data_IF_536914096858
#
_entry.id   IF_536914096858
#
_cell.length_a   1.000
_cell.length_b   1.000
_cell.length_c   1.000
_cell.angle_alpha   90.00
_cell.angle_beta   90.00
_cell.angle_gamma   90.00
#
_symmetry.space_group_name_H-M   'P 1'
#
loop_
_entity.id
_entity.type
_entity.pdbx_description
1 polymer ?
#
# COMPACT_ATOMS: atom_id res chain seq x y z
N UNK A 1 -10.31 -17.57 10.82
CA UNK A 1 -9.09 -16.57 10.35
C UNK A 1 -9.62 -15.46 9.14
N UNK A 2 -8.89 -14.32 9.05
CA UNK A 2 -9.33 -13.18 8.10
C UNK A 2 -9.42 -14.26 6.27
N UNK A 3 -8.53 -14.25 6.04
CA UNK A 3 -8.52 -15.12 5.01
C UNK A 3 -9.91 -16.14 4.40
N UNK A 4 -10.36 -16.51 5.57
CA UNK A 4 -11.60 -17.38 5.47
C UNK A 4 -12.85 -16.65 5.43
N UNK A 5 -12.91 -15.51 6.25
CA UNK A 5 -14.36 -14.69 6.20
C UNK A 5 -14.17 -13.94 4.96
N UNK A 6 -13.05 -13.63 3.86
CA UNK A 6 -12.21 -12.80 2.93
C UNK A 6 -13.48 -14.03 1.69
N UNK A 7 -12.97 -15.19 2.08
CA UNK A 7 -13.15 -16.15 0.86
C UNK A 7 -14.77 -16.81 0.66
N UNK A 8 -15.30 -16.83 2.04
CA UNK A 8 -16.57 -16.92 2.54
C UNK A 8 -17.66 -15.74 1.83
N UNK A 9 -17.07 -14.61 1.41
CA UNK A 9 -17.81 -13.08 1.87
C UNK A 9 -18.31 -12.79 2.92
N UNK A 10 -18.24 -13.53 4.25
CA UNK A 10 -18.12 -13.51 5.35
C UNK A 10 -18.01 -11.97 5.87
N UNK A 11 -18.33 -10.94 4.97
CA UNK A 11 -17.98 -9.62 5.56
C UNK A 11 -19.22 -8.84 5.67
N UNK A 12 -19.17 -7.36 6.33
CA UNK A 12 -20.22 -6.50 6.05
C UNK A 12 -20.09 -5.69 4.71
N UNK A 13 -21.15 -5.31 4.22
CA UNK A 13 -21.04 -4.87 2.89
C UNK A 13 -21.33 -3.37 2.95
N UNK A 14 -20.27 -2.79 3.81
CA UNK A 14 -21.24 -1.44 3.55
C UNK A 14 -19.97 -0.61 2.44
N UNK A 15 -20.04 0.56 2.70
CA UNK A 15 -19.09 1.18 1.68
C UNK A 15 -17.88 1.46 1.99
N UNK A 16 -16.55 1.16 1.37
CA UNK A 16 -15.68 0.85 2.05
C UNK A 16 -14.39 1.36 1.15
N UNK A 17 -13.77 2.50 1.66
CA UNK A 17 -12.45 2.96 1.14
C UNK A 17 -11.16 2.78 2.30
N UNK A 18 -10.35 2.46 1.28
CA UNK A 18 -8.46 1.96 2.00
C UNK A 18 -7.84 2.46 1.11
N UNK A 19 -6.81 2.46 1.52
CA UNK A 19 -5.71 3.22 0.20
C UNK A 19 -4.17 2.84 0.80
N UNK A 20 -3.08 3.35 0.21
CA UNK A 20 -1.90 3.27 1.04
C UNK A 20 -1.43 4.43 0.22
N UNK A 21 -0.02 5.11 1.50
CA UNK A 21 1.05 5.44 0.15
C UNK A 21 2.30 5.10 -0.20
N UNK A 22 2.60 5.54 -1.28
CA UNK A 22 3.73 5.22 -2.28
C UNK A 22 4.76 5.00 -1.71
N UNK A 23 5.45 4.93 -0.15
CA UNK A 23 6.59 4.09 0.34
C UNK A 23 6.51 3.77 1.68
N UNK A 24 4.91 2.72 2.61
CA UNK A 24 4.95 2.50 3.60
C UNK A 24 6.09 1.81 4.33
N UNK A 25 7.51 1.64 3.51
CA UNK A 25 8.59 0.71 4.46
C UNK A 25 9.63 2.01 4.72
N UNK A 26 9.27 2.96 3.87
CA UNK A 26 10.16 4.26 3.19
C UNK A 26 11.32 4.51 4.38
N UNK A 27 10.85 4.57 5.41
CA UNK A 27 11.35 5.28 6.92
C UNK A 27 11.06 4.76 8.20
N UNK A 28 9.54 5.31 8.50
CA UNK A 28 9.18 4.83 9.90
C UNK A 28 8.99 3.47 10.24
N UNK A 29 8.66 2.90 9.33
CA UNK A 29 8.63 1.27 9.18
C UNK A 29 10.06 0.85 8.93
N UNK A 30 10.44 1.20 8.05
CA UNK A 30 12.24 0.66 7.82
C UNK A 30 12.80 0.47 8.66
N UNK A 31 13.20 1.66 9.38
CA UNK A 31 13.67 1.69 10.93
C UNK A 31 13.16 0.84 11.95
N UNK A 32 11.96 0.75 12.53
CA UNK A 32 11.71 0.03 13.53
C UNK A 32 11.97 -1.78 13.16
N UNK A 33 11.84 -1.71 11.79
CA UNK A 33 11.39 -3.24 11.61
C UNK A 33 12.81 -3.95 11.14
N UNK A 34 13.81 -2.85 10.41
CA UNK A 34 15.33 -3.27 10.27
C UNK A 34 16.10 -3.96 11.82
N UNK A 35 15.43 -3.88 12.59
CA UNK A 35 15.67 -4.40 13.58
C UNK A 35 15.18 -5.62 13.81
N UNK A 36 13.74 -5.99 13.75
CA UNK A 36 13.15 -7.07 13.64
C UNK A 36 13.48 -8.24 12.18
N UNK A 37 13.99 -7.87 11.57
CA UNK A 37 14.52 -8.23 10.52
C UNK A 37 15.78 -9.19 10.80
N UNK A 38 16.67 -8.20 11.34
CA UNK A 38 17.54 -9.03 11.52
C UNK A 38 17.74 -10.09 12.49
N UNK A 39 16.43 -10.27 13.00
CA UNK A 39 16.38 -11.40 14.03
C UNK A 39 16.30 -13.12 13.45
N UNK A 40 17.04 -14.00 14.09
CA UNK A 40 17.50 -15.31 13.60
C UNK A 40 16.23 -16.07 12.81
N UNK A 41 14.78 -15.85 13.43
CA UNK A 41 14.14 -16.24 13.24
C UNK A 41 13.06 -15.77 11.78
N UNK A 42 13.42 -14.89 11.44
CA UNK A 42 12.81 -14.52 10.12
C UNK A 42 14.17 -15.05 8.80
N UNK A 43 14.41 -16.23 8.93
CA UNK A 43 15.50 -16.69 7.69
C UNK A 43 14.63 -16.90 6.78
N UNK A 44 13.21 -17.25 6.46
CA UNK A 44 12.55 -17.53 5.44
C UNK A 44 12.07 -16.06 4.29
N UNK A 45 11.97 -14.99 5.42
CA UNK A 45 12.00 -13.66 4.91
C UNK A 45 13.03 -13.34 4.63
N UNK A 46 14.28 -12.84 4.92
CA UNK A 46 15.51 -12.98 4.08
C UNK A 46 15.41 -13.47 2.89
N UNK A 47 15.41 -14.78 2.89
CA UNK A 47 15.62 -15.55 1.71
C UNK A 47 14.83 -15.13 0.36
N UNK A 48 13.35 -14.82 0.69
CA UNK A 48 12.54 -14.11 -0.17
C UNK A 48 12.75 -12.40 -0.74
N UNK A 49 13.45 -11.77 0.27
CA UNK A 49 14.05 -10.73 0.17
C UNK A 49 15.03 -10.78 -1.07
N UNK A 50 15.87 -11.22 -0.17
CA UNK A 50 17.33 -11.79 -1.31
C UNK A 50 16.81 -12.22 -2.46
N UNK A 51 16.91 -13.37 -3.04
CA UNK A 51 15.87 -14.04 -3.97
C UNK A 51 15.66 -12.92 -4.85
N UNK A 52 14.33 -12.54 -4.53
CA UNK A 52 12.97 -11.70 -5.61
C UNK A 52 13.84 -10.00 -5.78
N UNK A 53 14.40 -9.23 -4.65
CA UNK A 53 14.82 -8.04 -4.66
C UNK A 53 16.07 -7.44 -4.92
N UNK A 54 16.89 -8.25 -4.43
CA UNK A 54 18.35 -8.20 -3.96
C UNK A 54 19.35 -8.48 -5.11
N UNK A 55 19.17 -9.07 -5.78
CA UNK A 55 20.06 -10.06 -7.08
C UNK A 55 21.08 -10.36 -6.14
N UNK A 56 22.60 -9.76 -6.69
CA UNK A 56 23.30 -9.98 -6.57
C UNK A 56 23.62 -9.68 -4.98
N UNK A 57 23.05 -8.26 -4.54
CA UNK A 57 23.63 -7.58 -3.43
C UNK A 57 24.74 -6.51 -3.65
N UNK A 58 25.66 -6.20 -4.19
CA UNK A 58 26.48 -5.61 -4.55
C UNK A 58 25.91 -3.57 -4.73
N UNK A 59 24.68 -3.86 -5.13
CA UNK A 59 24.43 -2.27 -4.96
C UNK A 59 23.64 -2.55 -3.74
N UNK A 60 24.27 -1.40 -2.66
CA UNK A 60 24.00 -0.84 -1.35
C UNK A 60 22.54 -0.20 -1.66
N UNK A 61 22.49 0.89 -1.84
CA UNK A 61 21.33 1.81 -2.46
C UNK A 61 19.99 0.80 -3.14
N UNK A 62 20.19 -0.18 -4.15
CA UNK A 62 19.22 -0.82 -5.08
C UNK A 62 18.59 -1.68 -3.40
N UNK A 63 19.48 -2.55 -2.73
CA UNK A 63 19.28 -3.58 -1.51
C UNK A 63 18.46 -2.84 -0.59
N UNK A 64 18.88 -1.60 -0.53
CA UNK A 64 17.71 -0.86 1.08
C UNK A 64 16.25 -0.05 0.62
N UNK A 65 16.19 0.46 -1.01
CA UNK A 65 15.26 0.71 -1.99
C UNK A 65 14.30 -0.99 -1.52
N UNK A 66 14.93 -2.13 -2.46
CA UNK A 66 14.49 -3.33 -1.85
C UNK A 66 13.87 -3.44 -1.06
N UNK A 67 14.92 -3.44 0.23
CA UNK A 67 14.33 -3.63 1.41
C UNK A 67 13.11 -3.20 1.96
N UNK A 68 13.15 -1.70 1.61
CA UNK A 68 11.69 -1.14 2.33
C UNK A 68 10.62 -1.56 1.65
N UNK A 69 10.97 -1.42 -0.27
CA UNK A 69 9.67 -1.54 -0.66
C UNK A 69 8.98 -3.37 -0.24
N UNK A 70 9.94 -3.97 -0.24
CA UNK A 70 9.41 -5.63 0.14
C UNK A 70 8.00 -5.58 1.48
N UNK A 71 9.34 -4.59 2.65
CA UNK A 71 7.87 -4.82 3.83
C UNK A 71 7.15 -3.51 3.75
N UNK A 72 6.49 -2.74 2.93
CA UNK A 72 5.78 -1.88 2.44
C UNK A 72 4.82 -2.79 1.67
N UNK A 73 4.96 -3.54 0.65
CA UNK A 73 4.29 -4.27 0.23
C UNK A 73 3.74 -5.43 1.22
N UNK A 74 4.19 -5.99 2.11
CA UNK A 74 3.61 -6.85 2.59
C UNK A 74 2.75 -6.61 4.01
N UNK A 75 3.54 -5.32 4.22
CA UNK A 75 2.70 -5.47 5.49
C UNK A 75 1.48 -4.44 5.37
N UNK A 76 1.44 -3.26 4.05
CA UNK A 76 0.44 -2.64 4.04
C UNK A 76 -0.08 -2.55 2.72
N UNK A 77 0.59 -3.00 1.01
CA UNK A 77 -0.09 -3.20 0.01
C UNK A 77 -1.41 -4.37 -0.07
N UNK A 78 0.07 -5.34 0.12
CA UNK A 78 -0.82 -6.85 -0.26
C UNK A 78 -2.31 -6.84 0.66
N UNK A 79 -1.85 -6.53 1.64
CA UNK A 79 -3.02 -6.46 2.30
C UNK A 79 -4.16 -5.61 2.17
N UNK A 80 -4.07 -4.33 1.91
CA UNK A 80 -4.89 -3.38 1.29
C UNK A 80 -5.63 -4.16 0.04
N UNK A 81 -4.87 -4.23 -0.79
CA UNK A 81 -5.37 -5.02 -2.01
C UNK A 81 -6.67 -5.89 -1.87
N UNK A 82 -5.74 -7.19 -0.84
CA UNK A 82 -6.29 -8.15 -0.63
C UNK A 82 -8.35 -8.07 0.28
N UNK A 83 -7.65 -7.00 1.01
CA UNK A 83 -9.24 -6.40 1.80
C UNK A 83 -9.95 -5.88 0.31
N UNK A 84 -9.67 -4.94 -0.49
CA UNK A 84 -10.19 -4.45 -1.27
C UNK A 84 -11.50 -4.81 -2.18
N UNK A 85 -10.07 -6.02 -2.68
CA UNK A 85 -10.87 -7.39 -3.81
C UNK A 85 -11.80 -8.04 -2.70
N UNK A 86 -11.92 -8.28 -1.66
CA UNK A 86 -12.54 -9.03 -1.00
C UNK A 86 -14.15 -8.38 -0.67
N UNK A 87 -13.81 -7.17 -0.66
CA UNK A 87 -15.17 -5.96 -0.25
C UNK A 87 -15.68 -5.93 -2.00
N UNK A 88 -15.08 -5.76 -2.80
CA UNK A 88 -15.11 -5.71 -4.05
C UNK A 88 -16.33 -6.88 -4.46
N UNK A 89 -15.94 -7.88 -4.47
CA UNK A 89 -16.46 -9.55 -4.59
C UNK A 89 -17.26 -9.57 -3.74
N UNK A 90 -17.26 -8.99 -2.77
CA UNK A 90 -18.47 -9.13 -2.02
C UNK A 90 -20.10 -8.10 -2.15
N UNK A 91 -19.78 -7.50 -3.17
CA UNK A 91 -20.49 -6.87 -3.73
C UNK A 91 -20.78 -5.01 -3.13
N UNK A 92 -19.80 -4.63 -2.38
CA UNK A 92 -19.41 -3.85 -1.62
C UNK A 92 -19.33 -2.31 -2.52
N UNK A 93 -19.33 -1.16 -2.31
CA UNK A 93 -18.86 0.07 -2.88
C UNK A 93 -17.56 0.21 -2.28
N UNK A 94 -15.97 -0.05 -2.88
CA UNK A 94 -15.07 -0.16 -2.44
C UNK A 94 -14.40 1.43 -3.27
N UNK A 95 -13.55 2.20 -3.13
CA UNK A 95 -12.77 3.16 -2.65
C UNK A 95 -11.66 2.62 -2.86
N UNK A 96 -10.00 2.51 -3.80
CA UNK A 96 -8.92 2.70 -3.22
C UNK A 96 -8.35 3.83 -3.90
N UNK A 97 -7.07 4.36 -2.88
CA UNK A 97 -6.04 5.10 -3.66
C UNK A 97 -4.78 5.08 -2.84
N UNK A 98 -3.91 5.64 -3.99
CA UNK A 98 -2.63 5.82 -3.59
C UNK A 98 -1.65 7.12 -3.03
N UNK A 99 -1.56 7.43 -1.79
CA UNK A 99 -0.93 9.31 -1.24
C UNK A 99 0.52 9.24 -1.47
N UNK A 100 0.31 10.08 -2.72
CA UNK A 100 1.76 10.53 -3.05
C UNK A 100 2.53 12.11 -2.73
N UNK A 101 2.42 12.45 -1.70
CA UNK A 101 2.88 13.81 -1.18
C UNK A 101 3.61 13.72 0.32
N UNK A 102 4.43 14.06 0.25
CA UNK A 102 5.94 13.86 1.33
C UNK A 102 5.34 15.12 1.81
N UNK A 103 4.76 15.31 3.51
CA UNK A 103 4.62 16.66 4.23
C UNK A 103 5.93 17.45 4.03
N UNK A 104 5.53 18.22 4.04
CA UNK A 104 7.11 19.61 3.68
C UNK A 104 7.54 19.89 4.98
N UNK A 105 7.37 19.78 6.74
CA UNK A 105 7.63 19.98 7.45
C UNK A 105 8.40 18.46 8.01
N UNK A 106 8.43 17.64 7.35
CA UNK A 106 9.03 16.02 7.50
C UNK A 106 10.30 15.98 6.67
N UNK A 107 10.14 16.58 5.39
CA UNK A 107 11.14 16.38 4.07
C UNK A 107 12.19 16.71 4.66
N UNK A 108 12.78 17.39 5.75
CA UNK A 108 14.19 18.26 6.28
C UNK A 108 14.48 17.28 7.65
N UNK A 109 13.48 16.57 8.02
CA UNK A 109 13.92 15.35 9.22
C UNK A 109 13.93 13.66 8.83
N UNK A 110 13.71 13.47 7.40
CA UNK A 110 13.91 12.11 6.88
C UNK A 110 15.08 12.29 5.40
N UNK A 111 15.89 11.28 5.02
CA UNK A 111 16.67 11.00 3.74
C UNK A 111 15.43 11.71 2.43
N UNK A 112 16.38 12.35 1.49
CA UNK A 112 15.56 13.26 0.46
C UNK A 112 14.89 11.64 -0.56
N UNK A 113 15.52 10.93 -0.33
CA UNK A 113 15.02 9.71 -0.88
C UNK A 113 13.45 8.92 -0.93
N UNK A 114 13.35 9.35 0.50
CA UNK A 114 11.99 8.75 1.15
C UNK A 114 10.88 9.39 0.77
N UNK A 115 9.93 8.77 -0.23
CA UNK A 115 8.80 9.48 -0.63
C UNK A 115 7.70 9.52 0.30
N UNK A 116 6.11 9.77 0.27
CA UNK A 116 5.25 9.48 1.10
C UNK A 116 5.15 8.23 1.79
N UNK A 117 5.95 8.35 3.30
CA UNK A 117 6.28 7.73 4.17
C UNK A 117 4.85 7.24 5.06
N UNK A 118 5.12 6.12 5.69
CA UNK A 118 3.71 5.68 6.26
C UNK A 118 2.78 6.40 7.97
N UNK A 119 1.46 6.85 7.01
CA UNK A 119 1.02 7.59 8.09
C UNK A 119 1.26 9.36 7.63
N UNK A 120 1.97 9.58 6.47
CA UNK A 120 1.74 11.04 6.11
C UNK A 120 0.55 11.75 5.35
N UNK A 121 -0.27 10.79 4.86
CA UNK A 121 -1.51 11.45 4.92
C UNK A 121 -2.26 11.55 5.78
N UNK A 122 -2.32 11.18 6.99
CA UNK A 122 -2.97 11.72 7.88
C UNK A 122 -3.01 13.17 8.85
N UNK A 123 -1.97 13.95 8.35
CA UNK A 123 -1.25 15.04 8.29
C UNK A 123 -2.85 15.95 7.26
N UNK A 124 -2.70 15.69 6.30
CA UNK A 124 -3.50 15.72 5.06
C UNK A 124 -5.25 15.77 5.48
N UNK A 125 -5.19 15.06 5.85
CA UNK A 125 -6.64 14.48 6.16
C UNK A 125 -7.29 14.91 7.38
N UNK A 126 -6.52 15.37 8.86
CA UNK A 126 -6.69 15.90 9.60
C UNK A 126 -6.36 17.73 9.49
N UNK A 127 -5.64 18.18 8.08
CA UNK A 127 -5.73 19.52 8.73
C UNK A 127 -4.56 19.94 9.42
N UNK A 128 -3.66 18.95 9.43
CA UNK A 128 -2.41 19.51 10.49
C UNK A 128 -1.38 19.34 9.86
N UNK A 129 -0.19 20.28 10.55
CA UNK A 129 0.84 21.07 10.41
C UNK A 129 1.21 20.96 8.42
N UNK A 130 -0.18 21.63 8.15
CA UNK A 130 0.08 22.09 6.62
C UNK A 130 1.16 23.63 6.54
N UNK A 131 2.17 23.48 5.32
CA UNK A 131 2.93 24.56 5.86
C UNK A 131 2.97 25.33 4.56
N UNK A 132 2.32 25.19 3.66
CA UNK A 132 2.06 25.99 2.35
C UNK A 132 0.66 26.31 1.52
N UNK A 133 0.41 27.10 0.40
CA UNK A 133 -0.96 26.85 -0.01
C UNK A 133 -1.32 25.60 -0.78
N UNK A 134 -0.47 25.23 -1.15
CA UNK A 134 -0.30 23.70 -2.12
C UNK A 134 -0.78 22.52 -1.43
N UNK A 135 -0.10 22.63 0.52
CA UNK A 135 -0.55 21.60 1.20
C UNK A 135 -1.76 22.04 1.96
N UNK A 136 -1.74 23.14 1.66
CA UNK A 136 -3.63 23.86 2.27
C UNK A 136 -4.89 23.28 1.19
N UNK A 137 -4.26 23.85 0.30
CA UNK A 137 -5.29 22.88 -1.18
C UNK A 137 -5.26 20.81 -1.07
N UNK A 138 -4.08 20.74 -0.76
CA UNK A 138 -4.64 19.03 -0.61
C UNK A 138 -5.28 18.74 0.21
N UNK A 139 -4.75 19.41 1.51
CA UNK A 139 -5.33 18.80 2.88
C UNK A 139 -7.42 19.69 2.74
N UNK A 140 -7.33 20.53 1.91
CA UNK A 140 -8.86 20.63 1.91
C UNK A 140 -9.59 19.35 0.93
N UNK A 141 -9.01 19.09 -0.61
CA UNK A 141 -9.54 17.78 -1.05
C UNK A 141 -9.38 16.88 -0.27
N UNK A 142 -8.41 16.45 0.36
CA UNK A 142 -8.51 14.99 1.53
C UNK A 142 -9.57 14.87 2.49
N UNK A 143 -9.73 15.98 3.08
CA UNK A 143 -10.95 16.15 4.01
C UNK A 143 -12.25 16.30 3.18
N UNK A 144 -12.42 17.06 1.96
CA UNK A 144 -13.66 16.49 1.58
C UNK A 144 -14.12 15.23 0.81
N UNK A 145 -12.61 14.82 0.14
CA UNK A 145 -13.20 12.89 -0.02
C UNK A 145 -13.81 12.05 1.36
N UNK A 146 -13.09 12.34 2.00
CA UNK A 146 -13.27 11.72 3.69
C UNK A 146 -14.16 12.41 4.13
N UNK A 147 -14.91 13.73 3.93
CA UNK A 147 -16.32 13.87 4.42
C UNK A 147 -17.54 13.68 3.72
N UNK A 148 -16.77 13.64 2.23
CA UNK A 148 -18.04 13.67 1.47
C UNK A 148 -18.32 11.64 1.73
N UNK A 149 -17.13 11.39 1.35
CA UNK A 149 -17.32 9.38 1.99
C UNK A 149 -17.88 9.00 3.26
N UNK A 150 -17.82 9.57 4.11
CA UNK A 150 -18.83 9.71 5.55
C UNK A 150 -19.77 10.02 5.41
N UNK A 151 -20.40 11.24 4.69
CA UNK A 151 -21.48 11.70 4.69
C UNK A 151 -22.57 10.52 3.91
N UNK A 152 -22.11 10.20 2.62
CA UNK A 152 -22.73 9.69 1.59
C UNK A 152 -22.12 8.29 1.19
N UNK A 153 -21.08 7.92 1.64
CA UNK A 153 -20.65 6.13 1.50
C UNK A 153 -19.94 6.69 -0.08
N UNK A 154 -19.81 7.81 -0.66
CA UNK A 154 -18.72 7.87 -1.90
C UNK A 154 -17.94 9.10 -1.80
N UNK A 155 -16.95 8.88 -1.98
CA UNK A 155 -15.72 10.52 -1.79
C UNK A 155 -15.91 11.20 -2.71
N UNK A 156 -17.09 11.12 -4.17
CA UNK A 156 -17.20 12.27 -4.76
C UNK A 156 -17.57 13.56 -4.85
N UNK A 157 -17.71 14.57 -5.05
CA UNK A 157 -18.48 16.02 -4.28
C UNK A 157 -17.90 17.24 -5.73
N UNK A 158 -18.45 17.91 -5.83
CA UNK A 158 -18.55 19.77 -6.11
C UNK A 158 -16.94 19.77 -6.41
N UNK A 159 -16.71 20.03 -7.45
CA UNK A 159 -14.91 20.54 -7.83
C UNK A 159 -13.46 19.63 -7.27
N UNK A 160 -14.24 18.25 -6.60
CA UNK A 160 -13.22 17.49 -6.73
C UNK A 160 -13.03 16.34 -7.95
N UNK A 161 -11.84 16.14 -8.15
CA UNK A 161 -11.81 14.60 -9.41
C UNK A 161 -12.38 13.96 -9.07
N UNK A 162 -13.13 12.87 -10.32
CA UNK A 162 -14.02 12.19 -10.14
C UNK A 162 -13.21 10.64 -9.38
N UNK A 163 -13.37 9.81 -8.29
CA UNK A 163 -13.03 8.89 -7.59
C UNK A 163 -13.39 7.99 -8.15
N UNK A 164 -12.92 6.77 -9.21
CA UNK A 164 -13.67 5.67 -9.62
C UNK A 164 -14.49 4.73 -8.57
N UNK A 165 -15.14 3.82 -8.11
CA UNK A 165 -15.17 3.02 -7.62
C UNK A 165 -14.46 1.76 -8.00
N UNK A 166 -13.63 1.28 -7.46
CA UNK A 166 -12.71 0.02 -7.27
C UNK A 166 -13.39 -1.11 -7.55
N UNK A 167 -13.49 -1.70 -9.47
CA UNK A 167 -13.78 -2.64 -9.59
C UNK A 167 -13.38 -3.86 -10.39
N UNK A 168 -13.88 -4.50 -11.63
CA UNK A 168 -13.46 -5.92 -12.47
C UNK A 168 -11.83 -4.72 -12.90
N UNK A 169 -11.89 -3.73 -13.34
CA UNK A 169 -10.56 -2.96 -14.06
C UNK A 169 -9.82 -2.06 -13.32
N UNK A 170 -10.00 -2.19 -11.67
CA UNK A 170 -9.01 -2.03 -10.90
C UNK A 170 -8.27 -0.42 -10.86
N UNK A 171 -9.51 0.16 -10.84
CA UNK A 171 -9.36 1.80 -11.06
C UNK A 171 -9.26 2.29 -9.48
N UNK A 172 -8.11 2.79 -9.36
CA UNK A 172 -7.85 3.81 -7.92
C UNK A 172 -7.55 5.34 -8.50
N UNK A 173 -7.46 5.78 -7.22
CA UNK A 173 -6.97 7.49 -7.34
C UNK A 173 -5.89 7.57 -6.87
N UNK A 174 -4.69 8.27 -7.61
CA UNK A 174 -3.86 8.59 -6.89
C UNK A 174 -3.59 9.86 -6.94
N UNK A 175 -3.21 10.24 -5.49
CA UNK A 175 -3.59 11.48 -4.67
C UNK A 175 -1.82 11.93 -4.59
N UNK A 176 -1.56 12.85 -5.49
CA UNK A 176 -0.46 13.58 -5.73
C UNK A 176 -0.23 14.92 -5.11
N UNK A 177 -0.03 15.91 -5.18
CA UNK A 177 0.24 17.25 -4.61
C UNK A 177 -0.33 17.92 -5.13
N UNK A 178 -0.47 18.30 -6.07
CA UNK A 178 -0.95 19.34 -7.03
C UNK A 178 -2.24 18.46 -8.00
N UNK A 179 -2.30 17.43 -8.07
CA UNK A 179 -3.47 16.40 -8.96
C UNK A 179 -3.70 15.40 -8.40
N UNK A 180 -5.22 14.97 -8.88
CA UNK A 180 -5.41 13.44 -8.60
C UNK A 180 -5.58 12.52 -9.97
N UNK A 181 -5.29 11.65 -9.96
CA UNK A 181 -4.91 10.89 -10.99
C UNK A 181 -6.23 9.71 -10.96
N UNK A 182 -6.70 9.16 -12.19
CA UNK A 182 -7.33 7.93 -12.14
C UNK A 182 -5.89 7.11 -12.79
N UNK A 183 -5.31 5.99 -12.13
CA UNK A 183 -4.66 5.20 -12.24
C UNK A 183 -5.59 3.68 -12.20
N UNK A 184 -4.71 2.61 -12.53
CA UNK A 184 -5.28 0.97 -12.63
C UNK A 184 -3.91 0.00 -12.09
N UNK A 185 -4.77 -0.82 -11.58
CA UNK A 185 -3.97 -2.19 -10.93
C UNK A 185 -2.52 -1.46 -9.87
N UNK A 186 -3.13 -0.77 -8.81
CA UNK A 186 -2.38 -0.47 -8.05
C UNK A 186 -1.03 -1.95 -7.24
N UNK A 187 0.20 -1.14 -7.94
CA UNK A 187 1.42 -2.46 -7.47
C UNK A 187 0.96 -4.34 -8.02
N UNK A 188 -0.04 -3.97 -9.18
CA UNK A 188 -0.40 -5.44 -9.97
C UNK A 188 0.77 -6.26 -9.69
N UNK A 189 2.05 -5.68 -10.47
CA UNK A 189 2.59 -7.13 -10.60
C UNK A 189 3.02 -7.37 -9.11
N UNK A 190 4.00 -6.52 -8.58
CA UNK A 190 4.08 -6.83 -7.11
C UNK A 190 3.49 -7.69 -6.39
N UNK A 191 2.40 -7.38 -6.32
CA UNK A 191 0.90 -8.01 -5.77
C UNK A 191 0.83 -9.68 -6.73
N UNK A 192 0.60 -9.68 -8.00
CA UNK A 192 0.92 -11.12 -8.04
C UNK A 192 2.22 -12.21 -7.84
N UNK A 193 3.32 -11.05 -7.87
CA UNK A 193 4.29 -11.83 -7.47
C UNK A 193 4.48 -12.62 -6.60
N UNK A 194 4.21 -11.68 -5.40
CA UNK A 194 4.05 -11.84 -3.45
C UNK A 194 2.53 -12.66 -3.05
N UNK A 195 1.50 -13.14 -3.96
CA UNK A 195 0.53 -13.46 -3.70
C UNK A 195 0.53 -15.02 -4.66
N UNK A 196 1.03 -15.19 -5.67
CA UNK A 196 0.85 -16.08 -6.60
C UNK A 196 1.83 -16.59 -7.20
N UNK A 197 2.83 -16.22 -7.42
CA UNK A 197 4.10 -17.08 -7.98
C UNK A 197 5.19 -17.05 -6.71
N UNK A 198 5.25 -16.56 -5.62
CA UNK A 198 6.22 -17.30 -4.53
C UNK A 198 5.61 -18.58 -3.40
N UNK A 199 4.53 -18.62 -3.29
CA UNK A 199 4.19 -19.49 -3.06
C UNK A 199 3.81 -20.97 -3.70
N UNK A 200 3.50 -20.89 -4.84
CA UNK A 200 3.47 -21.96 -5.97
C UNK A 200 5.20 -22.37 -5.92
N UNK A 201 5.57 -21.45 -6.41
CA UNK A 201 7.45 -21.99 -6.25
C UNK A 201 7.68 -22.27 -5.39
N UNK A 202 7.70 -22.34 -3.84
CA UNK A 202 7.93 -22.95 -2.57
C UNK A 202 7.14 -24.09 -2.20
N UNK A 203 5.93 -24.52 -2.49
CA UNK A 203 4.98 -25.55 -2.68
C UNK A 203 5.92 -26.76 -3.58
N UNK A 204 5.79 -25.93 -4.78
CA UNK A 204 6.62 -27.06 -6.02
C UNK A 204 8.14 -27.62 -5.18
N UNK A 205 9.05 -26.83 -4.66
CA UNK A 205 10.27 -27.11 -4.26
C UNK A 205 10.11 -28.11 -2.87
N UNK A 206 9.08 -28.11 -1.94
CA UNK A 206 8.52 -29.01 -1.05
C UNK A 206 8.17 -30.18 -1.15
N UNK A 207 7.29 -30.48 -2.42
CA UNK A 207 6.98 -31.57 -3.17
C UNK A 207 7.76 -32.28 -3.74
N UNK A 208 9.02 -31.85 -4.37
CA UNK A 208 10.23 -32.53 -5.02
C UNK A 208 10.86 -32.72 -3.91
N UNK A 209 10.76 -32.37 -2.74
CA UNK A 209 11.90 -32.92 -1.44
C UNK A 209 11.00 -34.13 -0.93
N UNK A 210 9.99 -34.28 -1.00
CA UNK A 210 8.96 -34.97 -0.48
C UNK A 210 9.07 -36.53 -1.11
N UNK A 211 9.13 -35.92 -2.84
CA UNK A 211 9.15 -37.05 -3.84
C UNK A 211 10.43 -37.81 -3.70
N UNK A 212 11.53 -37.13 -3.20
CA UNK A 212 12.74 -37.72 -3.30
C UNK A 212 13.10 -38.61 -2.10
N UNK A 213 12.21 -38.55 -0.97
CA UNK A 213 12.57 -39.61 -0.23
C UNK A 213 11.80 -41.52 -0.05
#
# INVERSE_FOLDING_TARGET
>A
PVDELFRNSELLTLPFMTGVNNDEGGWLIGNVSLAHFLQPENAHFKKLVVEEYVGTGEDRLKNRESFTQVLGDLMFVVPAIKAANAHRDAGAPVYLYEYQHPPKFLQDKRPSFVKSDHGDEIFMVFGFYVCSEEEEQLSRTMMSYWGNFAYTGSPNGRGLVHWPKYGAKEEYLEIRSTEQVVSQGLKKDRFALLTQTLPETHGQTTDKEHSEL
#
